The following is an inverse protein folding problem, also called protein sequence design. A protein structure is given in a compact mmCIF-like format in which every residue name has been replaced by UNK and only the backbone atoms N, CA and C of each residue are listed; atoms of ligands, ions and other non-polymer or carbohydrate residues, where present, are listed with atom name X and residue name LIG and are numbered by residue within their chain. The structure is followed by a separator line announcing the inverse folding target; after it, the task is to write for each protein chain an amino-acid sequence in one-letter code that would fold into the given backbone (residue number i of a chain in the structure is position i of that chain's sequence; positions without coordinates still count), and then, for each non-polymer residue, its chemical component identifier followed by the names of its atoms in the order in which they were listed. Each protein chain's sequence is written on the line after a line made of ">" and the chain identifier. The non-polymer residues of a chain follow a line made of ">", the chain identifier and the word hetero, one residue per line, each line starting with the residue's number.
data_IF_702932493530
#
_entry.id   IF_702932493530
#
_cell.length_a   1.000
_cell.length_b   1.000
_cell.length_c   1.000
_cell.angle_alpha   90.00
_cell.angle_beta   90.00
_cell.angle_gamma   90.00
#
_symmetry.space_group_name_H-M   'P 1'
#
loop_
_entity.id
_entity.type
_entity.pdbx_description
1 polymer ?
#
# COMPACT_ATOMS: atom_id res chain seq x y z
N UNK A 1 -30.75 44.74 3.69
CA UNK A 1 -30.77 43.28 2.80
C UNK A 1 -30.45 41.97 3.83
N UNK A 2 -31.32 41.05 3.71
CA UNK A 2 -31.30 40.12 4.29
C UNK A 2 -30.05 38.71 3.78
N UNK A 3 -29.33 38.60 4.22
CA UNK A 3 -28.66 37.45 3.46
C UNK A 3 -28.67 36.14 4.05
N UNK A 4 -28.24 35.19 3.84
CA UNK A 4 -27.88 34.11 4.06
C UNK A 4 -26.75 33.69 5.05
N UNK A 5 -26.97 33.38 6.44
CA UNK A 5 -25.68 32.69 6.90
C UNK A 5 -24.24 32.26 6.55
N UNK A 6 -25.07 31.28 6.01
CA UNK A 6 -24.16 29.90 5.27
C UNK A 6 -23.27 30.42 3.95
N UNK A 7 -23.87 31.07 3.05
CA UNK A 7 -23.36 31.56 1.43
C UNK A 7 -23.02 32.89 1.74
N UNK A 8 -23.52 33.66 2.56
CA UNK A 8 -23.27 34.97 2.26
C UNK A 8 -24.17 35.83 0.79
N UNK A 9 -24.68 35.19 0.41
CA UNK A 9 -26.22 35.78 -0.57
C UNK A 9 -26.84 36.62 -0.03
N UNK A 10 -27.51 37.24 -1.17
CA UNK A 10 -29.05 37.71 -0.69
C UNK A 10 -29.98 36.99 -0.79
N UNK A 11 -31.25 36.89 0.58
CA UNK A 11 -32.45 36.34 0.46
C UNK A 11 -33.47 37.05 -0.04
N UNK A 12 -33.77 36.72 -1.14
CA UNK A 12 -35.28 37.53 -2.24
C UNK A 12 -36.37 36.92 -1.76
N UNK A 13 -37.11 37.33 -1.10
CA UNK A 13 -38.60 37.17 -0.40
C UNK A 13 -39.58 36.32 -1.09
N UNK A 14 -40.08 35.57 -1.20
CA UNK A 14 -41.28 35.23 -2.60
C UNK A 14 -40.43 34.23 -3.71
N UNK A 15 -39.10 34.50 -3.90
CA UNK A 15 -38.82 33.70 -4.76
C UNK A 15 -37.40 32.41 -4.24
N UNK A 16 -36.65 32.31 -2.84
CA UNK A 16 -36.09 31.62 -2.18
C UNK A 16 -36.67 31.18 -0.99
N UNK A 17 -36.18 30.14 -0.79
CA UNK A 17 -37.04 29.27 0.38
C UNK A 17 -36.20 29.56 1.27
N UNK A 18 -36.27 29.83 2.38
CA UNK A 18 -35.54 30.15 3.87
C UNK A 18 -35.80 29.54 5.13
N UNK A 19 -35.01 29.47 5.94
CA UNK A 19 -35.08 29.26 7.54
C UNK A 19 -34.43 30.29 8.46
N UNK A 20 -35.30 30.54 9.40
CA UNK A 20 -34.17 31.19 10.98
C UNK A 20 -34.09 29.97 11.27
N UNK A 21 -33.20 30.54 12.46
CA UNK A 21 -32.73 30.21 13.92
C UNK A 21 -33.48 30.74 14.28
N UNK A 22 -33.93 29.94 15.88
CA UNK A 22 -34.84 30.73 16.94
C UNK A 22 -34.35 32.16 17.16
N UNK A 23 -32.99 32.42 16.91
CA UNK A 23 -31.87 33.98 17.13
C UNK A 23 -32.75 34.61 15.97
N UNK A 24 -33.28 34.60 14.96
CA UNK A 24 -33.53 34.73 13.48
C UNK A 24 -32.49 34.99 12.58
N UNK A 25 -31.48 34.31 12.79
CA UNK A 25 -30.44 33.90 11.58
C UNK A 25 -30.86 33.27 10.63
N UNK A 26 -31.23 33.62 9.42
CA UNK A 26 -31.95 33.72 7.96
C UNK A 26 -30.80 32.64 7.39
N UNK A 27 -31.57 31.71 6.40
CA UNK A 27 -30.86 30.77 6.06
C UNK A 27 -31.28 30.39 4.65
N UNK A 28 -30.64 29.82 3.25
CA UNK A 28 -31.05 29.37 2.32
C UNK A 28 -31.59 27.29 2.67
N UNK A 29 -32.83 27.33 2.33
CA UNK A 29 -33.51 25.76 2.55
C UNK A 29 -31.78 24.78 1.92
N UNK A 30 -31.34 25.31 0.70
CA UNK A 30 -30.34 24.34 -0.19
C UNK A 30 -29.12 24.62 0.93
N UNK A 31 -28.95 25.75 1.55
CA UNK A 31 -27.32 25.64 2.22
C UNK A 31 -27.65 25.30 3.60
N UNK A 32 -28.94 25.25 3.94
CA UNK A 32 -29.43 24.79 5.52
C UNK A 32 -29.24 23.24 5.77
N UNK A 33 -30.01 22.73 4.40
CA UNK A 33 -30.27 21.17 4.42
C UNK A 33 -28.58 20.14 4.59
N UNK A 34 -27.63 20.80 3.87
CA UNK A 34 -26.55 20.86 3.71
C UNK A 34 -25.66 20.88 5.13
N UNK A 35 -25.64 22.09 5.38
CA UNK A 35 -25.40 22.40 6.83
C UNK A 35 -25.66 21.02 7.71
N UNK A 36 -26.83 20.37 7.70
CA UNK A 36 -27.67 19.96 9.02
C UNK A 36 -26.84 18.49 9.25
N UNK A 37 -26.48 18.44 7.17
CA UNK A 37 -25.53 16.79 7.51
C UNK A 37 -24.05 17.17 8.61
N UNK A 38 -23.76 17.73 9.26
CA UNK A 38 -22.34 18.78 10.45
C UNK A 38 -23.11 18.89 10.99
N UNK A 39 -24.00 19.67 11.26
CA UNK A 39 -23.98 20.06 13.04
C UNK A 39 -25.91 20.60 12.76
N UNK A 40 -26.77 20.07 13.70
CA UNK A 40 -28.10 20.53 14.35
C UNK A 40 -27.74 22.20 14.68
N UNK A 41 -26.75 23.03 15.07
CA UNK A 41 -26.84 24.40 15.45
C UNK A 41 -26.37 25.29 14.24
N UNK A 42 -27.02 26.64 14.46
CA UNK A 42 -26.51 27.45 13.84
C UNK A 42 -25.11 27.84 13.95
N UNK A 43 -24.86 28.28 12.73
CA UNK A 43 -23.38 28.23 12.62
C UNK A 43 -23.00 29.55 12.83
N UNK A 44 -23.78 30.82 13.27
CA UNK A 44 -23.56 32.00 13.89
C UNK A 44 -23.64 32.06 15.26
N UNK A 45 -24.39 31.49 15.90
CA UNK A 45 -25.11 31.78 17.29
C UNK A 45 -25.39 30.58 17.65
N UNK A 46 -24.90 29.07 17.38
CA UNK A 46 -25.01 27.90 17.83
C UNK A 46 -26.27 27.41 18.38
N UNK A 47 -27.26 28.12 18.44
CA UNK A 47 -28.64 28.11 19.00
C UNK A 47 -29.18 26.88 18.18
N UNK A 48 -29.36 25.16 18.76
CA UNK A 48 -29.82 24.16 17.91
C UNK A 48 -31.23 24.55 16.78
N UNK A 49 -31.23 24.22 16.13
CA UNK A 49 -32.45 24.52 15.08
C UNK A 49 -33.89 24.01 15.72
N UNK A 50 -35.13 24.12 15.47
CA UNK A 50 -36.16 23.57 15.87
C UNK A 50 -36.29 22.31 15.07
N UNK A 51 -37.07 21.23 15.93
CA UNK A 51 -37.34 19.65 15.76
C UNK A 51 -38.00 19.94 14.11
N UNK A 52 -39.00 20.55 13.87
CA UNK A 52 -39.69 20.68 12.83
C UNK A 52 -39.23 20.87 11.74
N UNK A 53 -38.07 21.66 11.83
CA UNK A 53 -37.32 22.47 10.31
C UNK A 53 -36.45 21.43 10.46
N UNK A 54 -35.57 20.75 11.24
CA UNK A 54 -34.99 19.12 11.38
C UNK A 54 -35.63 18.54 10.46
N UNK A 55 -36.83 18.02 10.65
CA UNK A 55 -37.74 17.36 10.37
C UNK A 55 -38.05 16.98 8.76
N UNK A 56 -37.92 18.58 8.15
CA UNK A 56 -38.32 18.48 7.03
C UNK A 56 -36.99 17.98 6.08
N UNK A 57 -35.95 17.74 6.35
CA UNK A 57 -34.66 17.40 5.80
C UNK A 57 -34.54 16.34 6.03
N UNK A 58 -35.06 15.56 6.89
CA UNK A 58 -34.88 14.07 7.40
C UNK A 58 -34.71 13.19 6.55
N UNK A 59 -35.32 12.90 5.52
CA UNK A 59 -35.23 12.05 4.48
C UNK A 59 -33.88 12.65 3.43
N UNK A 60 -33.56 13.63 3.41
CA UNK A 60 -32.16 14.44 2.74
C UNK A 60 -30.90 13.63 3.38
N UNK A 61 -31.33 14.38 4.60
CA UNK A 61 -30.11 13.87 5.74
C UNK A 61 -29.77 12.17 5.87
N UNK A 62 -30.38 11.18 5.96
CA UNK A 62 -30.43 9.40 6.48
C UNK A 62 -30.30 9.41 4.61
N UNK A 63 -30.97 9.66 3.40
CA UNK A 63 -29.56 9.30 2.21
C UNK A 63 -28.74 9.77 2.28
N UNK A 64 -27.95 10.83 2.44
CA UNK A 64 -26.61 11.20 2.37
C UNK A 64 -25.87 10.63 3.79
N UNK A 65 -26.16 10.64 4.68
CA UNK A 65 -25.69 9.41 5.65
C UNK A 65 -25.76 8.09 4.85
N UNK A 66 -26.63 7.22 4.58
CA UNK A 66 -26.45 6.37 3.78
C UNK A 66 -25.35 5.97 2.60
N UNK A 67 -25.61 6.86 1.99
CA UNK A 67 -24.78 7.01 0.92
C UNK A 67 -23.14 7.01 0.91
N UNK A 68 -22.99 7.74 2.31
CA UNK A 68 -21.58 7.75 3.05
C UNK A 68 -21.52 6.78 3.61
N UNK A 69 -22.34 6.11 4.42
CA UNK A 69 -22.00 4.91 4.65
C UNK A 69 -21.63 3.45 3.73
N UNK A 70 -22.37 3.98 2.61
CA UNK A 70 -21.79 2.74 1.66
C UNK A 70 -20.79 3.31 1.09
N UNK A 71 -20.16 4.16 0.64
CA UNK A 71 -18.73 4.88 -0.21
C UNK A 71 -17.94 4.00 1.23
N UNK A 72 -17.90 4.31 2.25
CA UNK A 72 -16.85 3.97 3.64
C UNK A 72 -16.49 2.56 3.12
N UNK A 73 -17.54 1.77 3.30
CA UNK A 73 -17.88 0.43 3.62
C UNK A 73 -17.27 -0.42 2.18
N UNK A 74 -17.63 0.44 0.95
CA UNK A 74 -16.89 -0.01 -0.05
C UNK A 74 -15.25 0.14 -0.36
N UNK A 75 -14.86 1.56 0.43
CA UNK A 75 -13.76 1.56 0.30
C UNK A 75 -12.87 0.33 1.19
N UNK A 76 -13.24 0.61 2.31
CA UNK A 76 -12.70 -0.89 3.22
C UNK A 76 -12.94 -2.18 2.98
N UNK A 77 -13.96 -2.38 2.08
CA UNK A 77 -13.79 -4.01 1.33
C UNK A 77 -12.63 -3.79 0.37
N UNK A 78 -12.42 -2.76 -0.37
CA UNK A 78 -11.48 -2.87 -1.71
C UNK A 78 -10.24 -2.83 -1.13
N UNK A 79 -10.28 -2.24 0.10
CA UNK A 79 -8.59 -1.78 1.00
C UNK A 79 -8.68 -3.61 1.40
N UNK A 80 -9.35 -4.26 1.89
CA UNK A 80 -9.29 -5.39 2.79
C UNK A 80 -9.04 -6.56 1.24
N UNK A 81 -9.88 -6.44 0.03
CA UNK A 81 -8.94 -7.16 -0.96
C UNK A 81 -8.14 -7.10 -1.35
N UNK A 82 -7.35 -6.03 -1.56
CA UNK A 82 -6.09 -5.56 -1.88
C UNK A 82 -5.27 -5.86 -0.88
N UNK A 83 -5.38 -6.14 0.27
CA UNK A 83 -4.74 -6.80 1.19
C UNK A 83 -4.23 -8.18 1.05
N UNK A 84 -5.60 -8.48 1.02
CA UNK A 84 -5.56 -10.37 0.85
C UNK A 84 -4.71 -11.09 -0.55
N UNK A 85 -5.17 -9.69 -1.93
CA UNK A 85 -3.91 -10.18 -2.87
C UNK A 85 -2.64 -9.76 -2.64
N UNK A 86 -2.46 -8.87 -1.81
CA UNK A 86 -0.79 -8.94 -1.46
C UNK A 86 -0.34 -9.82 -0.55
N UNK A 87 -0.79 -10.34 0.33
CA UNK A 87 -0.96 -11.92 0.98
C UNK A 87 -0.81 -12.67 0.31
N UNK A 88 -1.68 -13.07 -0.67
CA UNK A 88 -1.30 -14.02 -1.63
C UNK A 88 -0.50 -14.23 -2.84
N UNK A 89 0.21 -12.78 -3.01
CA UNK A 89 0.88 -12.85 -4.05
C UNK A 89 2.41 -13.55 -2.74
N UNK A 90 2.42 -12.72 -2.25
CA UNK A 90 3.33 -12.99 -0.93
C UNK A 90 3.70 -14.86 -0.65
N UNK A 91 2.53 -15.14 -0.23
CA UNK A 91 2.57 -16.79 -0.56
C UNK A 91 2.83 -17.51 -1.69
N UNK A 92 2.27 -17.20 -2.70
CA UNK A 92 2.80 -17.36 -4.29
C UNK A 92 4.04 -17.22 -4.11
N UNK A 93 4.60 -16.43 -4.49
CA UNK A 93 6.00 -16.35 -4.06
C UNK A 93 7.12 -17.12 -3.13
N UNK A 94 6.75 -17.61 -2.14
CA UNK A 94 7.14 -17.85 -1.13
C UNK A 94 7.42 -19.38 -1.30
N UNK A 95 6.56 -20.13 -2.05
CA UNK A 95 6.42 -21.18 -2.60
C UNK A 95 6.62 -21.85 -3.91
N UNK A 96 7.14 -20.52 -5.27
CA UNK A 96 8.16 -20.51 -5.53
C UNK A 96 9.65 -21.01 -5.40
N UNK A 97 10.24 -20.10 -4.42
CA UNK A 97 11.49 -20.25 -3.62
C UNK A 97 11.68 -21.63 -3.08
N UNK A 98 10.45 -22.21 -2.38
CA UNK A 98 10.57 -23.51 -1.84
C UNK A 98 10.81 -24.55 -3.17
N UNK A 99 10.18 -24.60 -4.22
CA UNK A 99 10.10 -25.07 -5.73
C UNK A 99 11.30 -25.19 -6.05
N UNK A 100 11.74 -23.80 -6.27
CA UNK A 100 13.78 -23.55 -6.58
C UNK A 100 14.66 -24.29 -5.59
N UNK A 101 14.21 -24.31 -4.12
CA UNK A 101 15.09 -24.98 -3.19
C UNK A 101 15.37 -26.33 -3.13
N UNK A 102 13.84 -26.76 -3.88
CA UNK A 102 13.88 -28.37 -3.99
C UNK A 102 14.74 -29.00 -5.51
N UNK A 103 14.61 -28.18 -6.54
CA UNK A 103 15.20 -28.20 -7.74
C UNK A 103 17.03 -28.05 -7.23
N UNK A 104 17.59 -27.22 -6.57
CA UNK A 104 18.70 -26.72 -5.81
C UNK A 104 19.29 -28.67 -5.30
N UNK A 105 18.31 -29.16 -4.12
CA UNK A 105 18.48 -30.11 -3.32
C UNK A 105 18.74 -31.45 -4.91
N UNK A 106 17.37 -31.74 -5.41
CA UNK A 106 17.92 -32.36 -6.42
C UNK A 106 18.78 -32.29 -7.76
N UNK A 107 19.71 -30.95 -7.84
CA UNK A 107 20.97 -31.16 -8.61
C UNK A 107 19.96 -30.73 -9.87
N UNK A 108 18.75 -30.17 -10.40
CA UNK A 108 18.49 -30.05 -11.36
C UNK A 108 18.82 -28.34 -11.69
N UNK A 109 20.04 -27.70 -11.52
CA UNK A 109 20.08 -26.33 -11.45
C UNK A 109 20.01 -25.40 -12.60
N UNK A 110 20.00 -26.38 -14.17
CA UNK A 110 19.59 -25.36 -15.29
C UNK A 110 17.50 -24.85 -15.05
N UNK A 111 17.22 -26.23 -14.98
CA UNK A 111 15.85 -25.73 -14.79
C UNK A 111 15.69 -24.81 -13.57
N UNK A 112 16.45 -24.67 -12.39
CA UNK A 112 16.21 -24.15 -11.60
C UNK A 112 16.28 -22.52 -11.92
N UNK A 113 17.50 -22.23 -13.09
CA UNK A 113 17.89 -20.74 -13.05
C UNK A 113 17.38 -20.78 -14.53
N UNK A 114 16.68 -21.85 -15.15
CA UNK A 114 15.06 -20.82 -16.56
C UNK A 114 14.10 -20.88 -15.68
N UNK A 115 13.38 -21.03 -14.46
CA UNK A 115 11.91 -20.72 -13.82
C UNK A 115 12.70 -19.36 -13.18
N UNK A 116 13.64 -19.48 -12.70
CA UNK A 116 14.19 -17.97 -12.32
C UNK A 116 13.71 -16.66 -13.24
N UNK A 117 14.66 -16.76 -14.83
CA UNK A 117 14.54 -16.07 -15.38
C UNK A 117 13.20 -15.80 -15.70
N UNK A 118 12.03 -17.04 -16.13
CA UNK A 118 10.86 -16.62 -16.80
C UNK A 118 9.93 -15.62 -15.93
N UNK A 119 10.33 -15.66 -14.18
CA UNK A 119 10.03 -15.07 -13.66
C UNK A 119 10.43 -13.86 -13.24
N UNK A 120 11.48 -13.66 -13.85
CA UNK A 120 12.33 -12.31 -13.71
C UNK A 120 11.91 -11.20 -14.63
N UNK A 121 11.50 -11.50 -16.07
CA UNK A 121 10.76 -10.76 -16.80
C UNK A 121 9.49 -10.12 -16.66
N UNK A 122 8.66 -10.15 -15.36
CA UNK A 122 7.52 -9.55 -15.71
C UNK A 122 7.70 -8.65 -14.13
N UNK A 123 8.25 -7.36 -14.30
CA UNK A 123 7.75 -5.99 -13.10
C UNK A 123 8.44 -6.52 -12.29
N UNK A 124 9.59 -6.87 -11.74
CA UNK A 124 9.49 -7.11 -10.08
C UNK A 124 9.62 -6.35 -9.18
N UNK A 125 9.05 -6.66 -7.67
CA UNK A 125 9.51 -5.79 -6.31
C UNK A 125 11.07 -5.76 -6.59
N UNK A 126 11.81 -4.91 -6.13
CA UNK A 126 12.94 -4.70 -5.46
C UNK A 126 13.55 -5.82 -4.62
N UNK A 127 12.48 -6.22 -3.54
CA UNK A 127 12.88 -7.14 -2.78
C UNK A 127 13.06 -8.81 -3.46
N UNK A 128 12.40 -8.98 -4.57
CA UNK A 128 12.19 -10.14 -5.08
C UNK A 128 13.35 -10.25 -6.34
N UNK A 129 13.96 -9.32 -6.44
CA UNK A 129 15.38 -9.02 -7.24
C UNK A 129 16.25 -9.71 -6.73
N UNK A 130 16.61 -9.37 -5.19
CA UNK A 130 17.53 -9.96 -4.31
C UNK A 130 17.52 -10.99 -3.98
N UNK A 131 16.57 -11.34 -3.69
CA UNK A 131 15.50 -13.31 -3.66
C UNK A 131 16.48 -13.87 -4.72
N UNK A 132 16.54 -12.92 -6.46
CA UNK A 132 16.73 -13.94 -7.66
C UNK A 132 18.30 -13.86 -7.63
N UNK A 133 18.70 -12.79 -7.33
CA UNK A 133 20.39 -12.61 -7.44
C UNK A 133 21.11 -13.70 -6.23
N UNK A 134 20.65 -13.80 -5.19
CA UNK A 134 21.41 -14.53 -3.90
C UNK A 134 20.94 -16.26 -4.73
N UNK A 135 19.58 -16.65 -5.32
CA UNK A 135 19.51 -18.12 -5.87
C UNK A 135 20.47 -18.32 -6.90
N UNK A 136 20.99 -17.27 -7.74
CA UNK A 136 21.20 -17.55 -8.67
C UNK A 136 22.98 -17.54 -8.72
N UNK A 137 23.26 -16.65 -7.93
CA UNK A 137 24.23 -16.91 -7.10
C UNK A 137 24.73 -18.16 -6.25
N UNK A 138 23.97 -18.21 -5.45
CA UNK A 138 24.02 -19.87 -4.98
C UNK A 138 24.04 -21.22 -5.73
N UNK A 139 23.42 -20.88 -6.58
CA UNK A 139 23.04 -21.97 -7.81
C UNK A 139 24.56 -21.81 -8.69
N UNK A 140 24.86 -21.10 -8.79
CA UNK A 140 26.57 -20.96 -9.85
C UNK A 140 27.32 -21.38 -9.07
N UNK A 141 27.19 -21.25 -7.25
CA UNK A 141 28.81 -21.92 -6.11
C UNK A 141 28.37 -23.12 -6.16
N UNK A 142 27.18 -23.71 -6.12
CA UNK A 142 27.19 -25.35 -6.34
C UNK A 142 27.40 -25.54 -7.53
N UNK A 143 27.22 -25.28 -8.49
CA UNK A 143 27.71 -26.05 -9.85
C UNK A 143 29.11 -25.82 -9.68
N UNK A 144 29.72 -25.28 -9.19
CA UNK A 144 31.70 -25.03 -8.97
C UNK A 144 31.41 -23.56 -9.89
N UNK A 145 31.14 -22.98 -10.44
CA UNK A 145 31.17 -21.69 -11.15
C UNK A 145 31.15 -20.39 -10.46
N UNK A 146 32.30 -20.37 -10.01
CA UNK A 146 32.85 -19.15 -8.40
C UNK A 146 32.50 -17.67 -9.50
N UNK A 147 33.18 -17.98 -10.60
CA UNK A 147 33.02 -16.22 -11.50
C UNK A 147 31.72 -15.83 -11.14
N UNK A 148 30.62 -16.40 -11.86
CA UNK A 148 29.37 -16.44 -11.99
C UNK A 148 28.75 -16.08 -10.37
N UNK A 149 28.88 -16.73 -9.86
CA UNK A 149 28.40 -16.73 -8.41
C UNK A 149 29.25 -15.40 -7.67
N UNK A 150 29.88 -15.02 -8.11
CA UNK A 150 30.60 -13.47 -7.26
C UNK A 150 29.88 -12.75 -7.90
N UNK A 151 29.81 -12.66 -9.00
CA UNK A 151 29.05 -11.21 -10.38
C UNK A 151 27.96 -11.21 -9.60
N UNK A 152 26.87 -12.14 -9.61
CA UNK A 152 25.44 -12.19 -8.58
C UNK A 152 25.40 -11.82 -7.46
N UNK A 153 26.29 -12.26 -6.60
CA UNK A 153 26.56 -11.96 -4.76
C UNK A 153 26.93 -10.65 -4.85
N UNK A 154 28.03 -10.54 -5.96
CA UNK A 154 28.13 -9.19 -5.30
C UNK A 154 27.50 -7.97 -5.27
N UNK A 155 26.67 -8.06 -6.76
CA UNK A 155 25.41 -7.51 -7.15
C UNK A 155 24.15 -7.29 -6.09
N UNK A 156 24.23 -8.30 -5.24
CA UNK A 156 23.58 -8.84 -4.26
C UNK A 156 23.70 -7.67 -3.29
N UNK A 157 25.23 -7.81 -2.53
CA UNK A 157 25.71 -7.33 -1.27
C UNK A 157 25.46 -5.46 -1.64
N UNK A 158 26.64 -5.32 -3.08
CA UNK A 158 26.30 -3.76 -2.80
C UNK A 158 25.09 -3.07 -2.51
N UNK A 159 23.72 -3.61 -3.02
CA UNK A 159 22.39 -3.19 -2.95
C UNK A 159 22.00 -3.04 -1.87
N UNK A 160 22.15 -4.32 -1.45
CA UNK A 160 21.71 -4.69 -0.19
C UNK A 160 22.70 -5.34 0.95
N UNK A 161 23.32 -4.42 1.76
CA UNK A 161 24.18 -4.49 2.41
C UNK A 161 24.01 -5.27 4.19
N UNK A 162 22.82 -5.66 3.83
CA UNK A 162 22.05 -6.68 5.20
C UNK A 162 21.68 -7.95 4.77
N UNK A 163 22.62 -8.49 4.20
CA UNK A 163 22.15 -9.82 3.97
C UNK A 163 23.04 -10.27 4.08
N UNK A 164 23.19 -11.12 5.14
CA UNK A 164 24.29 -12.44 6.07
C UNK A 164 24.33 -13.70 4.87
N UNK A 165 23.58 -14.04 4.48
CA UNK A 165 23.85 -15.21 3.53
C UNK A 165 24.22 -14.87 2.53
N UNK A 166 23.96 -14.27 1.53
CA UNK A 166 24.96 -13.30 0.57
C UNK A 166 26.16 -12.98 0.66
N UNK A 167 27.05 -12.45 1.85
CA UNK A 167 28.48 -12.38 2.14
C UNK A 167 28.92 -13.45 2.39
N UNK A 168 28.54 -14.57 3.10
CA UNK A 168 28.72 -15.92 3.09
C UNK A 168 28.66 -16.53 2.17
N UNK A 169 28.02 -16.92 1.15
CA UNK A 169 27.99 -17.54 -0.48
C UNK A 169 28.92 -16.64 -0.88
N UNK A 170 29.27 -15.20 -0.59
CA UNK A 170 30.41 -14.74 -1.51
C UNK A 170 31.81 -15.02 -1.11
N UNK A 171 31.81 -14.84 -0.23
CA UNK A 171 33.24 -15.59 0.66
C UNK A 171 33.57 -16.99 0.50
N UNK A 172 32.78 -17.70 0.26
CA UNK A 172 33.05 -18.95 0.26
C UNK A 172 33.35 -19.51 -1.42
N UNK A 173 33.11 -18.46 -2.20
CA UNK A 173 33.00 -18.37 -3.71
C UNK A 173 34.10 -17.77 -3.45
N UNK A 174 35.16 -16.89 -3.22
CA UNK A 174 36.25 -16.38 -3.08
C UNK A 174 37.26 -16.89 -2.81
N UNK A 175 37.58 -17.98 -1.35
CA UNK A 175 37.65 -19.00 -0.77
C UNK A 175 37.81 -19.66 -1.95
N UNK A 176 36.96 -20.73 -2.73
CA UNK A 176 36.97 -21.14 -3.97
C UNK A 176 37.88 -20.81 -4.71
N UNK A 177 38.19 -19.72 -4.74
CA UNK A 177 39.23 -19.04 -6.43
C UNK A 177 40.57 -18.76 -5.56
N UNK A 178 40.48 -18.93 -4.22
CA UNK A 178 41.88 -18.81 -3.18
C UNK A 178 42.42 -16.93 -3.23
N UNK A 179 41.02 -16.27 -3.25
CA UNK A 179 41.06 -15.15 -2.46
C UNK A 179 40.86 -14.43 -1.63
N UNK A 180 42.38 -15.16 -0.58
CA UNK A 180 41.63 -15.12 0.70
C UNK A 180 41.66 -14.02 1.50
N UNK A 181 42.11 -12.72 0.96
CA UNK A 181 41.65 -11.37 1.57
C UNK A 181 40.08 -10.82 1.38
N UNK A 182 39.90 -11.61 0.15
CA UNK A 182 38.30 -11.06 -0.42
C UNK A 182 37.82 -11.95 0.62
N UNK A 183 37.84 -12.89 0.43
CA UNK A 183 36.98 -14.09 1.22
C UNK A 183 36.97 -13.71 3.10
N UNK A 184 37.38 -13.25 3.65
CA UNK A 184 38.34 -12.60 4.37
C UNK A 184 37.11 -11.53 4.86
N UNK A 185 37.49 -10.43 3.97
CA UNK A 185 36.35 -9.42 3.59
C UNK A 185 34.99 -9.84 3.42
N UNK A 186 34.43 -10.80 3.12
CA UNK A 186 32.96 -11.16 3.22
C UNK A 186 32.94 -11.98 4.27
N UNK A 187 33.37 -12.53 5.21
CA UNK A 187 33.10 -13.39 6.23
C UNK A 187 32.85 -12.06 7.11
N UNK A 188 33.57 -11.25 6.85
CA UNK A 188 33.62 -10.16 8.38
C UNK A 188 32.33 -9.61 8.41
N UNK A 189 31.62 -9.63 7.44
CA UNK A 189 30.37 -9.19 7.40
C UNK A 189 28.82 -10.10 7.21
N UNK A 190 29.16 -10.75 7.75
CA UNK A 190 27.97 -12.04 8.25
C UNK A 190 28.13 -12.00 9.51
N UNK A 191 27.12 -10.93 9.57
CA UNK A 191 26.34 -10.50 10.97
C UNK A 191 24.85 -10.65 10.79
#
# INVERSE_FOLDING_TARGET
>A
MTTCIICHLGIIEGVDFFQDCPNGHLAHNDCLKEWLLHSSNCPLCREPYPDHIIAQFKEFIDQKQTEKQASIKNEIKQEELKKMEQVASKITFMKFLESIEILIKEREFEYALSRIELHNNGGISIQKEYDFLFLKGKINYIRGRYDLAINQLFKLVKEKYDYPEGFLYLGKAYEALGLDDKAKWAYERVK
#
